data_IF_031536545839
#
_entry.id   IF_031536545839
#
_cell.length_a   1.000
_cell.length_b   1.000
_cell.length_c   1.000
_cell.angle_alpha   90.00
_cell.angle_beta   90.00
_cell.angle_gamma   90.00
#
_symmetry.space_group_name_H-M   'P 1'
#
loop_
_entity.id
_entity.type
_entity.pdbx_description
1 polymer ?
#
# COMPACT_ATOMS: atom_id res chain seq x y z
N UNK A 1 -5.38 -5.40 8.06
CA UNK A 1 -4.90 -6.98 7.74
C UNK A 1 -3.68 -7.07 8.95
N UNK A 2 -3.13 -8.11 9.27
CA UNK A 2 -1.72 -8.15 10.25
C UNK A 2 -0.73 -9.13 9.60
N UNK A 3 0.11 -8.35 9.56
CA UNK A 3 1.78 -9.18 8.90
C UNK A 3 2.84 -9.59 9.52
N UNK A 4 3.65 -9.92 9.42
CA UNK A 4 4.90 -11.22 9.69
C UNK A 4 6.08 -10.32 9.00
N UNK A 5 7.14 -9.76 9.93
CA UNK A 5 8.29 -9.37 8.93
C UNK A 5 9.22 -10.22 9.86
N UNK A 6 10.13 -11.23 8.31
CA UNK A 6 11.56 -11.53 8.93
C UNK A 6 12.41 -10.52 8.49
N UNK A 7 13.96 -10.05 8.90
CA UNK A 7 14.44 -9.36 8.22
C UNK A 7 16.18 -10.03 8.63
N UNK A 8 16.06 -10.07 7.16
CA UNK A 8 18.16 -10.41 7.05
C UNK A 8 18.73 -9.75 6.35
N UNK A 9 19.79 -9.56 6.96
CA UNK A 9 21.14 -8.75 5.75
C UNK A 9 21.27 -9.29 4.53
N UNK A 10 21.12 -8.34 3.69
CA UNK A 10 21.64 -9.03 2.16
C UNK A 10 22.92 -7.95 1.27
N UNK A 11 23.68 -7.68 1.83
CA UNK A 11 25.17 -7.36 1.21
C UNK A 11 24.86 -5.66 1.49
N UNK A 12 24.28 -4.54 0.92
CA UNK A 12 24.07 -3.70 1.16
C UNK A 12 23.16 -3.23 1.48
N UNK A 13 22.08 -3.64 1.88
CA UNK A 13 20.56 -3.08 2.56
C UNK A 13 20.05 -4.68 2.86
N UNK A 14 18.80 -4.16 3.54
CA UNK A 14 18.35 -5.36 3.97
C UNK A 14 17.26 -6.31 3.22
N UNK A 15 17.05 -7.58 3.23
CA UNK A 15 15.88 -8.56 2.61
C UNK A 15 14.75 -8.74 3.85
N UNK A 16 13.29 -8.42 3.60
CA UNK A 16 12.79 -8.86 4.44
C UNK A 16 11.78 -9.90 4.07
N UNK A 17 10.82 -11.12 4.54
CA UNK A 17 10.50 -12.05 4.14
C UNK A 17 8.87 -11.37 4.81
N UNK A 18 8.35 -11.27 4.05
CA UNK A 18 6.31 -10.56 4.97
C UNK A 18 5.44 -11.51 4.51
N UNK A 19 5.21 -12.45 5.67
CA UNK A 19 3.45 -13.03 5.44
C UNK A 19 2.70 -12.05 6.35
N UNK A 20 1.49 -12.50 5.33
CA UNK A 20 0.46 -11.97 5.95
C UNK A 20 -0.34 -12.93 6.49
N UNK A 21 -0.34 -13.00 8.32
CA UNK A 21 -1.02 -14.11 9.25
C UNK A 21 -2.70 -13.33 9.00
N UNK A 22 -3.04 -12.82 8.98
CA UNK A 22 -4.55 -12.06 9.10
C UNK A 22 -4.41 -11.11 7.62
N UNK A 23 -5.47 -11.24 6.67
CA UNK A 23 -5.91 -10.57 5.76
C UNK A 23 -7.00 -10.29 5.14
N UNK A 24 -7.95 -9.18 4.69
CA UNK A 24 -9.20 -9.25 4.09
C UNK A 24 -8.75 -7.98 3.00
N UNK A 25 -9.67 -8.12 1.75
CA UNK A 25 -9.92 -7.10 0.95
C UNK A 25 -11.22 -7.41 0.79
N UNK A 26 -11.99 -6.49 0.24
CA UNK A 26 -13.47 -6.73 -0.49
C UNK A 26 -13.14 -5.57 -1.77
N UNK A 27 -14.49 -5.67 -2.86
CA UNK A 27 -14.51 -4.72 -3.11
C UNK A 27 -16.01 -4.53 -3.67
N UNK A 28 -16.20 -3.63 -4.24
CA UNK A 28 -18.19 -3.61 -4.31
C UNK A 28 -18.13 -2.72 -5.78
N UNK A 29 -18.69 -3.35 -6.75
CA UNK A 29 -19.00 -3.33 -8.12
C UNK A 29 -20.46 -3.11 -8.36
N UNK A 30 -21.18 -2.10 -8.54
CA UNK A 30 -22.66 -2.05 -8.77
C UNK A 30 -22.97 -3.23 -9.83
N UNK A 31 -22.08 -3.03 -10.78
CA UNK A 31 -22.29 -4.40 -12.04
C UNK A 31 -21.86 -5.39 -12.07
N UNK A 32 -20.66 -6.27 -11.00
CA UNK A 32 -20.38 -7.33 -10.36
C UNK A 32 -20.36 -8.06 -9.03
N UNK A 33 -21.02 -7.01 -8.60
CA UNK A 33 -21.63 -7.51 -7.25
C UNK A 33 -19.94 -7.48 -6.12
N UNK A 34 -20.05 -8.18 -4.81
CA UNK A 34 -18.60 -7.30 -4.23
C UNK A 34 -17.95 -9.10 -4.07
N UNK A 35 -16.97 -8.40 -4.72
CA UNK A 35 -15.76 -9.46 -4.55
C UNK A 35 -14.66 -9.63 -3.02
N UNK A 36 -14.85 -10.59 -1.95
CA UNK A 36 -13.58 -10.36 -1.04
C UNK A 36 -12.27 -11.67 -1.03
N UNK A 37 -11.78 -11.51 -0.55
CA UNK A 37 -10.61 -12.85 -0.11
C UNK A 37 -10.20 -11.86 1.10
N UNK A 38 -9.49 -13.18 1.53
CA UNK A 38 -8.61 -12.99 2.88
C UNK A 38 -7.46 -13.47 2.61
N UNK A 39 -6.45 -14.15 3.73
CA UNK A 39 -5.08 -14.43 3.78
C UNK A 39 -4.77 -15.92 3.17
N UNK A 40 -6.00 -16.42 2.64
CA UNK A 40 -5.76 -17.69 1.94
C UNK A 40 -5.46 -17.67 0.51
N UNK A 41 -5.69 -16.27 0.28
CA UNK A 41 -5.38 -15.35 -1.37
C UNK A 41 -3.70 -15.56 -1.33
N UNK A 42 -3.00 -15.41 -0.18
CA UNK A 42 -1.60 -15.07 -0.53
C UNK A 42 -1.00 -16.54 -0.37
N UNK A 43 -0.38 -17.17 -1.45
CA UNK A 43 -0.02 -18.68 -0.78
C UNK A 43 1.52 -18.86 -0.39
N UNK A 44 1.73 -18.01 0.59
CA UNK A 44 3.15 -17.67 0.79
C UNK A 44 3.80 -15.83 1.10
N UNK A 45 5.17 -16.17 1.77
CA UNK A 45 5.44 -15.06 2.03
C UNK A 45 5.97 -13.80 0.64
N UNK A 46 5.84 -12.56 0.93
CA UNK A 46 6.61 -11.60 -0.12
C UNK A 46 8.13 -11.57 0.34
N UNK A 47 8.59 -11.64 -0.76
CA UNK A 47 9.84 -11.25 -0.69
C UNK A 47 10.55 -9.75 -0.87
N UNK A 48 11.31 -8.92 -0.15
CA UNK A 48 11.34 -7.78 -0.23
C UNK A 48 12.84 -7.43 -0.01
N UNK A 49 13.16 -6.35 -0.83
CA UNK A 49 14.50 -5.63 -0.65
C UNK A 49 14.34 -4.22 -0.16
N UNK A 50 15.03 -3.72 0.88
CA UNK A 50 14.89 -2.44 1.51
C UNK A 50 16.70 -1.70 1.10
N UNK A 51 15.91 -0.79 0.23
CA UNK A 51 17.84 -0.33 -0.01
C UNK A 51 18.35 1.08 1.13
N UNK A 52 19.53 1.17 1.34
CA UNK A 52 19.74 2.10 2.45
C UNK A 52 19.28 3.33 2.64
N UNK A 53 18.29 3.72 2.11
CA UNK A 53 17.30 5.01 1.23
C UNK A 53 15.80 4.91 1.69
N UNK A 54 15.41 3.64 2.32
CA UNK A 54 14.13 3.13 2.21
C UNK A 54 13.42 3.28 1.08
N UNK A 55 14.00 3.16 0.13
CA UNK A 55 13.64 1.97 -1.00
C UNK A 55 13.20 1.06 -0.77
N UNK A 56 11.80 0.63 -1.29
CA UNK A 56 10.68 -0.81 -1.22
C UNK A 56 11.08 -1.86 -2.20
N UNK A 57 11.39 -3.08 -2.20
CA UNK A 57 11.46 -3.52 -3.97
C UNK A 57 11.02 -4.62 -3.42
N UNK A 58 9.59 -5.00 -4.46
CA UNK A 58 8.93 -6.59 -4.05
C UNK A 58 9.89 -7.63 -4.83
N UNK A 59 11.03 -8.28 -4.46
CA UNK A 59 11.81 -9.14 -5.48
C UNK A 59 11.46 -10.42 -5.39
N UNK A 60 10.66 -11.21 -4.37
CA UNK A 60 9.63 -12.64 -5.02
C UNK A 60 8.38 -11.86 -4.39
N UNK A 61 7.49 -12.59 -5.22
CA UNK A 61 6.07 -12.72 -5.32
C UNK A 61 5.34 -13.61 -5.23
N UNK A 62 4.60 -14.47 -3.53
CA UNK A 62 4.14 -15.32 -3.70
C UNK A 62 2.98 -16.24 -5.08
N UNK A 63 2.63 -17.28 -4.76
CA UNK A 63 1.21 -17.29 -5.58
C UNK A 63 0.27 -16.18 -5.11
N UNK A 64 -0.65 -16.11 -6.10
CA UNK A 64 -1.61 -15.21 -5.76
C UNK A 64 -2.85 -15.31 -6.48
N UNK A 65 -3.98 -15.10 -5.28
CA UNK A 65 -5.14 -15.90 -6.36
C UNK A 65 -5.86 -14.34 -7.01
N UNK A 66 -6.37 -14.74 -8.26
CA UNK A 66 -7.04 -13.63 -9.53
C UNK A 66 -7.69 -12.96 -9.16
N UNK A 67 -8.08 -13.30 -7.98
CA UNK A 67 -9.11 -12.33 -7.43
C UNK A 67 -8.67 -11.43 -6.97
N UNK A 68 -7.22 -11.81 -5.94
CA UNK A 68 -6.40 -10.74 -5.32
C UNK A 68 -5.67 -9.35 -6.07
N UNK A 69 -5.53 -10.40 -7.41
CA UNK A 69 -4.39 -9.36 -8.25
C UNK A 69 -5.43 -8.23 -8.94
N UNK A 70 -6.50 -8.73 -8.97
CA UNK A 70 -8.00 -7.24 -9.37
C UNK A 70 -8.18 -6.59 -8.71
N UNK A 71 -7.96 -6.67 -7.30
CA UNK A 71 -7.99 -5.44 -6.41
C UNK A 71 -6.69 -4.96 -5.91
N UNK A 72 -5.58 -5.68 -5.90
CA UNK A 72 -4.17 -4.95 -5.68
C UNK A 72 -2.86 -5.39 -5.94
N UNK A 73 -2.15 -5.17 -6.43
CA UNK A 73 -0.67 -5.51 -6.78
C UNK A 73 0.18 -5.97 -5.82
N UNK A 74 0.96 -6.58 -5.73
CA UNK A 74 1.97 -7.07 -4.90
C UNK A 74 2.89 -6.20 -3.82
N UNK A 75 2.82 -4.65 -4.98
CA UNK A 75 3.84 -3.69 -4.38
C UNK A 75 2.66 -2.53 -3.57
N UNK A 76 1.69 -2.54 -3.80
CA UNK A 76 0.19 -2.00 -3.27
C UNK A 76 0.17 -2.89 -1.97
N UNK A 77 0.09 -4.28 -1.90
CA UNK A 77 0.12 -4.76 -0.61
C UNK A 77 1.04 -4.94 0.63
N UNK A 78 2.90 -4.88 0.07
CA UNK A 78 3.75 -4.59 0.83
C UNK A 78 4.27 -3.32 1.38
N UNK A 79 4.38 -2.43 0.30
CA UNK A 79 4.47 -0.90 0.28
C UNK A 79 4.44 -0.31 2.08
N UNK A 80 3.13 -0.41 2.08
CA UNK A 80 2.05 0.39 3.17
C UNK A 80 2.91 -0.23 4.63
N UNK A 81 3.74 -1.38 4.78
CA UNK A 81 4.26 -1.72 5.77
C UNK A 81 5.87 -1.28 5.97
N UNK A 82 6.01 -0.69 5.40
CA UNK A 82 7.40 0.10 5.19
C UNK A 82 7.00 1.76 5.42
N UNK A 83 7.66 2.87 6.11
CA UNK A 83 7.65 3.83 6.21
C UNK A 83 8.25 4.82 5.81
N UNK A 84 8.35 5.79 5.07
CA UNK A 84 9.48 6.81 4.93
C UNK A 84 9.49 7.55 5.57
N UNK A 85 10.86 7.57 6.32
CA UNK A 85 11.08 8.28 7.35
C UNK A 85 12.40 9.42 6.86
N UNK A 86 12.83 11.12 7.27
CA UNK A 86 13.36 11.66 7.17
C UNK A 86 14.86 10.66 7.06
N UNK A 87 15.85 11.37 6.69
CA UNK A 87 17.02 10.53 6.60
C UNK A 87 18.17 10.94 7.68
N UNK A 88 17.52 11.81 8.82
CA UNK A 88 17.97 12.83 9.94
C UNK A 88 16.78 13.05 10.96
N UNK A 89 17.64 13.05 12.44
CA UNK A 89 16.44 13.05 13.57
C UNK A 89 16.11 14.68 13.61
N UNK A 90 14.65 14.61 13.54
CA UNK A 90 13.70 16.09 13.36
C UNK A 90 13.23 15.91 14.58
N UNK A 91 13.18 17.53 14.71
CA UNK A 91 11.78 18.07 15.72
C UNK A 91 10.79 18.02 15.95
N UNK A 92 10.18 17.97 17.38
CA UNK A 92 8.62 17.67 17.36
C UNK A 92 8.05 19.11 16.24
N UNK A 93 6.83 18.19 15.72
CA UNK A 93 6.45 18.92 14.77
C UNK A 93 6.73 19.40 13.13
N UNK A 94 7.99 18.46 13.01
CA UNK A 94 8.53 18.63 11.56
C UNK A 94 7.62 18.05 10.45
N UNK A 95 7.98 18.18 9.13
CA UNK A 95 6.97 17.89 8.18
C UNK A 95 7.91 17.44 7.23
N UNK A 96 7.88 16.71 6.57
CA UNK A 96 8.60 15.94 5.34
C UNK A 96 7.58 15.44 4.24
N UNK A 97 8.14 15.48 2.97
CA UNK A 97 7.19 15.35 1.85
C UNK A 97 8.52 14.35 0.83
N UNK A 98 7.41 12.71 0.91
CA UNK A 98 7.87 11.52 -0.07
C UNK A 98 7.39 11.69 -1.20
N UNK A 99 8.06 11.61 -2.14
CA UNK A 99 6.89 11.17 -3.71
C UNK A 99 7.47 9.93 -4.56
N UNK A 100 5.97 9.32 -4.38
CA UNK A 100 6.71 8.12 -4.39
C UNK A 100 5.82 7.36 -5.91
N UNK A 101 7.04 6.67 -6.68
CA UNK A 101 6.33 6.20 -7.93
C UNK A 101 6.54 4.67 -7.88
N UNK A 102 5.29 4.48 -8.66
CA UNK A 102 5.14 2.97 -8.42
C UNK A 102 4.65 2.20 -10.07
N UNK A 103 5.46 1.41 -10.38
CA UNK A 103 5.10 0.94 -11.37
C UNK A 103 4.95 -0.82 -11.11
N UNK A 104 3.68 -1.49 -11.73
CA UNK A 104 3.13 -2.89 -11.87
C UNK A 104 2.55 -3.26 -13.64
N UNK A 105 2.95 -4.58 -13.16
CA UNK A 105 2.03 -4.92 -14.62
C UNK A 105 1.75 -6.26 -13.60
N UNK A 106 0.82 -7.00 -13.91
CA UNK A 106 -0.10 -7.93 -14.19
C UNK A 106 -0.96 -8.62 -15.21
N UNK A 107 -0.39 -9.49 -15.16
CA UNK A 107 -1.53 -10.23 -16.36
C UNK A 107 -1.22 -9.21 -17.28
N UNK A 108 -2.39 -8.72 -18.20
CA UNK A 108 -2.32 -7.99 -19.06
C UNK A 108 -3.29 -6.84 -18.88
N UNK A 109 -2.59 -6.32 -17.60
CA UNK A 109 -3.26 -5.02 -16.80
C UNK A 109 -1.68 -4.23 -16.36
N UNK A 110 -1.47 -2.99 -16.92
CA UNK A 110 -0.35 -2.24 -16.03
C UNK A 110 -1.20 -0.85 -15.28
N UNK A 111 -0.35 -0.80 -14.08
CA UNK A 111 -1.10 0.60 -13.40
C UNK A 111 0.72 1.15 -13.27
N UNK A 112 0.42 2.52 -13.44
CA UNK A 112 1.40 3.57 -13.02
C UNK A 112 0.29 4.12 -11.65
N UNK A 113 1.12 4.50 -10.57
CA UNK A 113 0.73 5.05 -9.47
C UNK A 113 2.22 6.15 -8.92
N UNK A 114 1.85 7.63 -9.01
CA UNK A 114 2.39 8.59 -7.87
C UNK A 114 1.55 9.25 -6.99
N UNK A 115 2.12 8.58 -5.78
CA UNK A 115 2.00 9.24 -4.61
C UNK A 115 2.70 10.23 -3.89
N UNK A 116 1.92 11.36 -3.31
CA UNK A 116 2.47 12.67 -2.57
C UNK A 116 2.26 11.87 -1.13
N UNK A 117 3.49 11.76 0.13
CA UNK A 117 3.32 11.63 0.62
C UNK A 117 3.40 12.74 2.27
N UNK A 118 2.44 13.87 2.57
CA UNK A 118 3.13 14.76 3.56
C UNK A 118 3.55 14.15 4.73
N UNK A 119 4.03 13.58 5.33
CA UNK A 119 4.21 13.71 6.79
C UNK A 119 5.14 14.37 7.95
N UNK A 120 3.83 14.68 9.60
CA UNK A 120 4.29 15.06 9.96
C UNK A 120 4.34 14.40 11.88
N UNK A 121 5.69 14.62 12.04
CA UNK A 121 6.08 13.99 13.50
C UNK A 121 5.23 15.16 14.79
N UNK A 122 3.95 13.92 15.34
CA UNK A 122 3.45 14.22 16.37
C UNK A 122 3.18 14.07 17.57
N UNK A 123 4.69 13.55 17.71
CA UNK A 123 5.50 13.75 19.09
C UNK A 123 5.60 12.25 19.20
N UNK A 124 5.89 11.74 20.93
CA UNK A 124 5.54 10.24 21.12
C UNK A 124 4.55 10.04 21.93
N UNK A 125 3.87 8.94 21.70
CA UNK A 125 2.82 8.42 22.49
C UNK A 125 3.19 6.50 22.97
N UNK A 126 2.76 6.34 24.08
CA UNK A 126 3.51 4.67 25.11
C UNK A 126 1.55 3.80 24.34
N UNK A 127 2.00 2.44 24.00
CA UNK A 127 0.95 1.95 23.91
C UNK A 127 1.31 0.42 24.45
N UNK A 128 0.56 -0.13 25.28
CA UNK A 128 1.13 -1.25 25.97
C UNK A 128 2.88 -0.97 26.78
N UNK A 129 2.75 -0.41 27.16
CA UNK A 129 3.89 -0.03 27.79
C UNK A 129 5.23 0.60 26.64
N UNK A 130 5.31 0.34 25.43
CA UNK A 130 6.43 0.58 24.85
C UNK A 130 5.82 1.72 24.13
N UNK A 131 7.37 2.70 24.18
CA UNK A 131 7.08 4.21 23.45
C UNK A 131 7.19 4.22 22.16
N UNK A 132 6.48 4.91 21.19
CA UNK A 132 6.16 4.73 20.05
C UNK A 132 6.23 6.35 19.22
N UNK A 133 6.93 6.60 18.21
CA UNK A 133 6.88 7.61 17.28
C UNK A 133 5.57 7.42 16.74
N UNK A 134 4.86 9.22 16.96
CA UNK A 134 3.41 8.86 16.60
C UNK A 134 4.09 10.16 15.24
N UNK A 135 3.52 9.67 14.24
CA UNK A 135 3.30 10.73 12.34
C UNK A 135 2.11 10.74 11.98
N UNK A 136 1.38 11.72 11.93
CA UNK A 136 0.19 12.26 10.94
C UNK A 136 1.20 12.12 9.70
N UNK A 137 0.39 11.36 8.65
CA UNK A 137 0.39 11.13 7.29
C UNK A 137 -1.29 11.76 6.48
N UNK A 138 -0.63 12.92 5.45
CA UNK A 138 -1.48 12.78 4.15
C UNK A 138 -0.84 12.34 3.00
N UNK A 139 -1.90 12.24 2.34
CA UNK A 139 -1.20 10.97 1.07
C UNK A 139 -2.34 11.80 0.01
N UNK A 140 -1.47 12.07 -1.14
CA UNK A 140 -2.44 12.40 -2.30
C UNK A 140 -1.68 11.02 -3.29
N UNK A 141 -2.65 10.56 -3.93
CA UNK A 141 -2.19 9.59 -5.12
C UNK A 141 -3.22 9.31 -6.58
N UNK A 142 -2.28 9.92 -7.48
CA UNK A 142 -2.67 9.52 -8.90
C UNK A 142 -2.63 8.48 -8.86
N UNK A 143 -3.58 7.79 -9.67
CA UNK A 143 -2.91 6.10 -10.55
C UNK A 143 -3.81 6.37 -11.98
N UNK A 144 -2.85 5.85 -12.99
CA UNK A 144 -3.58 5.22 -14.22
C UNK A 144 -3.47 3.76 -14.38
N UNK A 145 -4.36 3.28 -14.88
CA UNK A 145 -4.43 1.57 -14.99
C UNK A 145 -4.83 1.75 -16.56
N UNK A 146 -4.06 0.51 -17.27
CA UNK A 146 -4.20 0.38 -19.04
C UNK A 146 -4.15 -1.06 -18.79
N UNK A 147 -5.00 -1.89 -19.66
CA UNK A 147 -4.59 -3.13 -20.35
C UNK A 147 -6.26 -4.00 -20.43
N UNK A 148 -6.12 -5.30 -20.31
CA UNK A 148 -7.88 -5.66 -19.99
C UNK A 148 -7.38 -6.31 -18.94
N UNK A 149 -8.87 -6.97 -18.58
CA UNK A 149 -9.11 -7.56 -17.45
C UNK A 149 -10.66 -8.38 -17.73
N UNK A 150 -10.78 -9.64 -17.62
CA UNK A 150 -11.93 -10.38 -17.98
C UNK A 150 -11.96 -10.52 -19.45
N UNK A 151 -11.29 -10.15 -20.24
CA UNK A 151 -10.88 -9.90 -21.94
C UNK A 151 -11.48 -8.60 -22.28
N UNK A 152 -12.04 -7.94 -21.83
CA UNK A 152 -12.33 -6.43 -21.92
C UNK A 152 -11.39 -5.50 -21.99
N UNK A 153 -10.99 -4.62 -22.61
CA UNK A 153 -9.58 -3.42 -22.73
C UNK A 153 -10.02 -2.52 -21.54
N UNK A 154 -9.91 -1.95 -21.34
CA UNK A 154 -10.09 -1.26 -19.69
C UNK A 154 -8.81 0.32 -19.80
N UNK A 155 -9.70 1.75 -19.74
CA UNK A 155 -8.11 2.51 -19.18
C UNK A 155 -9.22 3.22 -17.69
N UNK A 156 -8.29 3.39 -16.49
CA UNK A 156 -8.55 3.73 -15.50
C UNK A 156 -8.14 5.08 -15.23
N UNK A 157 -8.53 5.98 -14.73
CA UNK A 157 -7.63 7.07 -14.23
C UNK A 157 -8.13 7.39 -12.84
N UNK A 158 -7.31 7.46 -11.52
CA UNK A 158 -8.02 7.83 -10.53
C UNK A 158 -7.20 8.46 -9.85
N UNK A 159 -7.52 9.50 -8.85
CA UNK A 159 -7.27 9.98 -7.91
C UNK A 159 -7.77 9.93 -6.31
N UNK A 160 -6.88 9.39 -5.02
CA UNK A 160 -7.40 9.65 -4.30
C UNK A 160 -6.94 10.56 -3.06
N UNK A 161 -7.45 11.34 -2.45
CA UNK A 161 -6.54 11.68 -0.85
C UNK A 161 -7.16 10.60 0.06
N UNK A 162 -6.07 10.79 1.07
CA UNK A 162 -5.98 9.58 2.14
C UNK A 162 -5.10 10.43 3.20
N UNK A 163 -5.73 10.28 4.97
CA UNK A 163 -5.58 11.16 5.82
C UNK A 163 -5.12 9.66 6.87
N UNK A 164 -4.12 9.97 8.02
CA UNK A 164 -3.59 8.63 8.90
C UNK A 164 -2.68 8.80 10.02
N UNK A 165 -2.53 8.02 10.50
CA UNK A 165 -1.06 7.84 11.34
C UNK A 165 -0.46 6.47 11.28
N UNK A 166 0.79 6.90 11.85
CA UNK A 166 1.24 5.92 12.21
C UNK A 166 2.48 6.22 13.47
N UNK A 167 2.26 4.78 13.86
CA UNK A 167 2.94 4.49 15.02
C UNK A 167 4.14 3.55 14.70
N UNK A 168 5.33 3.92 15.13
CA UNK A 168 6.36 3.79 14.53
C UNK A 168 7.49 3.46 15.90
N UNK A 169 7.91 1.95 16.37
CA UNK A 169 9.10 2.02 17.13
C UNK A 169 10.31 2.42 16.78
N UNK A 170 10.99 3.72 17.72
CA UNK A 170 12.70 3.85 17.04
C UNK A 170 13.43 3.19 17.72
N UNK A 171 13.19 2.10 18.93
CA UNK A 171 13.88 1.54 19.46
C UNK A 171 14.40 0.21 18.49
N UNK A 172 13.36 -0.41 17.96
CA UNK A 172 13.52 -1.56 16.87
C UNK A 172 13.48 -1.21 15.48
N UNK A 173 13.16 0.32 14.85
CA UNK A 173 13.64 0.57 13.77
C UNK A 173 12.59 -0.28 12.95
N UNK A 174 10.73 -0.18 13.09
CA UNK A 174 10.03 -0.60 12.98
C UNK A 174 8.78 -0.23 12.92
N UNK A 175 7.69 -0.30 11.87
CA UNK A 175 6.08 -0.35 11.97
C UNK A 175 5.46 -0.67 13.28
N UNK A 176 4.64 -0.27 13.76
CA UNK A 176 3.78 -0.82 15.06
C UNK A 176 2.37 -0.59 14.54
N UNK A 177 1.79 0.35 13.91
CA UNK A 177 0.22 0.78 13.46
C UNK A 177 0.60 1.77 12.27
N UNK A 178 -0.36 0.99 11.51
CA UNK A 178 -0.65 2.21 10.64
C UNK A 178 -2.43 2.18 10.26
N UNK A 179 -2.81 3.25 10.41
CA UNK A 179 -4.14 3.55 9.88
C UNK A 179 -4.66 4.63 9.23
N UNK A 180 -5.54 4.87 7.96
CA UNK A 180 -5.41 5.65 6.89
C UNK A 180 -6.47 5.32 6.12
N UNK A 181 -7.97 6.51 6.37
CA UNK A 181 -8.84 6.47 5.72
C UNK A 181 -8.62 7.64 4.55
N UNK A 182 -9.77 7.45 3.67
CA UNK A 182 -9.96 8.54 2.48
C UNK A 182 -11.46 8.61 1.63
N UNK A 183 -10.81 9.35 0.35
CA UNK A 183 -11.99 8.99 -1.30
C UNK A 183 -11.36 9.01 -2.03
N UNK A 184 -11.89 8.05 -3.16
CA UNK A 184 -11.13 8.24 -3.79
C UNK A 184 -12.21 8.52 -5.24
N UNK A 185 -11.72 9.09 -5.84
CA UNK A 185 -12.72 9.30 -7.39
C UNK A 185 -11.90 9.19 -8.86
N UNK A 186 -12.39 9.31 -9.93
CA UNK A 186 -11.70 8.91 -11.15
C UNK A 186 -12.72 8.58 -12.13
N UNK A 187 -12.14 8.26 -13.16
CA UNK A 187 -13.41 7.68 -14.35
C UNK A 187 -12.61 6.41 -14.83
N UNK A 188 -13.46 5.55 -15.50
CA UNK A 188 -13.22 4.42 -16.13
C UNK A 188 -14.15 4.07 -17.52
N UNK A 189 -12.80 4.05 -18.62
CA UNK A 189 -13.50 3.73 -19.66
C UNK A 189 -12.87 2.27 -20.31
N UNK A 190 -14.35 1.97 -21.58
CA UNK A 190 -14.23 0.66 -21.77
C UNK A 190 -14.59 0.66 -23.28
N UNK A 191 -13.42 1.15 -23.87
CA UNK A 191 -12.92 1.10 -24.96
C UNK A 191 -13.32 -0.04 -26.13
N UNK A 192 -13.49 -0.89 -25.68
CA UNK A 192 -13.66 -1.92 -26.74
C UNK A 192 -15.65 -2.46 -26.70
N UNK A 193 -16.04 -1.47 -25.75
CA UNK A 193 -17.82 -1.32 -25.82
C UNK A 193 -18.66 -0.51 -25.98
N UNK A 194 -17.87 0.65 -26.75
CA UNK A 194 -18.12 1.64 -27.25
C UNK A 194 -18.61 2.75 -25.75
N UNK A 195 -18.47 2.53 -24.27
CA UNK A 195 -19.30 2.87 -23.29
C UNK A 195 -18.30 4.51 -23.21
N UNK A 196 -18.63 5.64 -22.93
CA UNK A 196 -17.98 6.74 -22.33
C UNK A 196 -17.45 6.37 -21.30
N UNK A 197 -16.97 7.50 -20.88
CA UNK A 197 -16.05 7.52 -19.46
C UNK A 197 -17.55 7.05 -18.18
N UNK A 198 -17.05 6.21 -17.27
CA UNK A 198 -17.80 6.32 -16.52
C UNK A 198 -17.24 6.71 -15.07
N UNK A 199 -17.89 7.37 -14.43
CA UNK A 199 -17.35 8.36 -13.03
C UNK A 199 -16.73 6.83 -11.63
N UNK A 200 -15.84 6.93 -11.14
CA UNK A 200 -15.63 5.70 -10.20
C UNK A 200 -15.48 7.14 -9.24
N UNK A 201 -15.97 6.59 -7.99
CA UNK A 201 -16.31 6.94 -6.44
C UNK A 201 -16.07 5.88 -5.65
N UNK A 202 -15.24 6.43 -4.77
CA UNK A 202 -15.03 4.99 -3.76
C UNK A 202 -14.75 5.67 -2.29
N UNK A 203 -14.50 5.24 -1.52
CA UNK A 203 -14.04 5.24 0.31
C UNK A 203 -12.63 4.28 0.41
N UNK A 204 -11.82 4.79 1.31
CA UNK A 204 -10.67 3.84 1.42
C UNK A 204 -10.53 4.02 2.81
N UNK A 205 -10.05 2.60 3.30
CA UNK A 205 -10.08 2.45 4.90
C UNK A 205 -8.99 1.25 4.95
N UNK A 206 -7.73 1.79 5.45
CA UNK A 206 -6.94 0.55 5.70
C UNK A 206 -6.20 0.94 6.65
N UNK A 207 -6.09 -0.54 7.51
CA UNK A 207 -5.74 -0.84 8.99
C UNK A 207 -4.29 -1.79 9.02
N UNK A 208 -3.18 -1.46 9.25
CA UNK A 208 -2.13 -2.52 9.61
C UNK A 208 -1.62 -2.45 10.78
N UNK A 209 -1.20 -3.99 11.38
CA UNK A 209 -0.71 -4.07 12.89
C UNK A 209 0.59 -4.74 12.43
N UNK A 210 1.72 -4.85 12.58
CA UNK A 210 2.92 -5.82 12.91
C UNK A 210 2.85 -6.23 13.67
N UNK A 211 3.40 -7.59 14.07
CA UNK A 211 3.62 -8.54 15.09
C UNK A 211 4.72 -8.92 15.13
N UNK A 212 5.41 -9.35 16.14
CA UNK A 212 6.69 -9.82 15.94
C UNK A 212 6.66 -11.29 16.37
#
# INVERSE_FOLDING_TARGET
>A
GVADILFEEAGTGLRASVRFSRFRAAFRNPGQGAVAVDEDAIGGAFGVELSPRGAVEVVDTPPLDPALLDLTGPVRMVRPLFVPLPGSVQEPTATWVDTLTTAEESGETRSRSISVVTSMLAGDTVVAGSRLVRIRTRTETSRHVTGRAGGVELEQQVRAATEGEVLWDAALGMLVRRTEAGTLEGTLELPGLGVGAVPVRGRVSRAITLRR
#
